data_IF_429530930459
#
_entry.id   IF_429530930459
#
_cell.length_a   1.000
_cell.length_b   1.000
_cell.length_c   1.000
_cell.angle_alpha   90.00
_cell.angle_beta   90.00
_cell.angle_gamma   90.00
#
_symmetry.space_group_name_H-M   'P 1'
#
loop_
_entity.id
_entity.type
_entity.pdbx_description
1 polymer ?
#
# COMPACT_ATOMS: atom_id res chain seq x y z
N UNK A 1 16.14 -13.75 -4.79
CA UNK A 1 15.55 -12.89 -5.97
C UNK A 1 16.20 -11.48 -4.83
N UNK A 2 16.23 -11.32 -4.97
CA UNK A 2 16.85 -9.34 -3.94
C UNK A 2 15.33 -8.81 -3.90
N UNK A 3 14.90 -9.12 -2.49
CA UNK A 3 13.64 -8.47 -1.79
C UNK A 3 13.74 -6.65 -2.07
N UNK A 4 13.12 -6.18 -2.90
CA UNK A 4 12.69 -5.14 -3.09
C UNK A 4 11.63 -4.38 -1.70
N UNK A 5 12.61 -4.20 -0.45
CA UNK A 5 11.79 -3.38 0.57
C UNK A 5 10.93 -1.98 -0.19
N UNK A 6 10.17 -2.22 0.17
CA UNK A 6 9.34 -0.96 0.26
C UNK A 6 9.78 0.50 0.95
N UNK A 7 10.78 1.52 0.59
CA UNK A 7 10.85 3.01 0.72
C UNK A 7 9.07 3.17 0.89
N UNK A 8 9.45 3.76 2.23
CA UNK A 8 8.03 4.10 3.04
C UNK A 8 8.27 5.68 2.98
N UNK A 9 7.58 6.80 2.76
CA UNK A 9 7.89 8.14 2.78
C UNK A 9 7.05 8.50 4.31
N UNK A 10 6.15 7.49 4.88
CA UNK A 10 4.66 7.76 5.86
C UNK A 10 4.34 6.90 6.26
N UNK A 11 4.44 6.78 7.52
CA UNK A 11 3.30 5.77 8.18
C UNK A 11 3.20 6.08 9.21
N UNK A 12 1.90 6.01 10.13
CA UNK A 12 1.27 6.38 11.24
C UNK A 12 -0.16 5.88 11.68
N UNK A 13 -0.15 5.26 12.85
CA UNK A 13 -1.29 4.71 13.33
C UNK A 13 -2.77 6.25 13.58
N UNK A 14 -3.67 6.02 13.26
CA UNK A 14 -4.94 6.95 13.47
C UNK A 14 -5.51 6.43 15.06
N UNK A 15 -6.55 7.01 15.16
CA UNK A 15 -7.04 6.69 16.80
C UNK A 15 -7.87 5.70 17.22
N UNK A 16 -8.04 4.91 15.75
CA UNK A 16 -8.80 3.69 16.05
C UNK A 16 -7.69 2.67 16.01
N UNK A 17 -6.75 2.82 16.12
CA UNK A 17 -5.29 2.01 15.73
C UNK A 17 -5.26 0.98 14.36
N UNK A 18 -5.60 2.26 13.32
CA UNK A 18 -5.22 1.55 12.04
C UNK A 18 -3.66 1.66 11.57
N UNK A 19 -3.26 1.16 10.95
CA UNK A 19 -2.38 1.91 10.49
C UNK A 19 -2.45 2.10 8.74
N UNK A 20 -1.54 3.40 8.46
CA UNK A 20 -1.35 3.94 7.38
C UNK A 20 0.06 3.94 6.96
N UNK A 21 0.11 3.55 5.96
CA UNK A 21 1.63 3.33 5.30
C UNK A 21 1.29 3.88 3.76
N UNK A 22 2.23 4.93 3.42
CA UNK A 22 2.65 5.51 2.15
C UNK A 22 3.69 4.93 1.61
N UNK A 23 4.15 4.38 0.02
CA UNK A 23 5.41 4.15 -0.27
C UNK A 23 6.12 5.89 -0.54
N UNK A 24 7.56 5.84 -0.91
CA UNK A 24 8.21 6.47 -1.71
C UNK A 24 7.17 6.42 -3.48
N UNK A 25 7.45 7.70 -3.89
CA UNK A 25 7.26 7.64 -5.04
C UNK A 25 7.69 7.05 -6.37
N UNK A 26 6.42 6.29 -6.97
CA UNK A 26 6.64 5.59 -8.56
C UNK A 26 6.73 6.30 -9.35
N UNK A 27 7.39 6.01 -10.50
CA UNK A 27 7.42 6.41 -11.91
C UNK A 27 5.70 6.06 -12.27
N UNK A 28 5.10 4.98 -12.75
CA UNK A 28 3.83 5.09 -12.72
C UNK A 28 2.92 3.27 -11.92
N UNK A 29 2.01 3.33 -12.42
CA UNK A 29 1.24 2.68 -11.87
C UNK A 29 1.37 1.25 -12.06
N UNK A 30 2.22 0.95 -13.07
CA UNK A 30 2.57 -0.95 -13.82
C UNK A 30 3.71 -0.70 -12.67
N UNK A 31 4.31 -0.18 -12.32
CA UNK A 31 5.44 0.02 -11.85
C UNK A 31 5.33 -0.35 -10.21
N UNK A 32 4.42 -0.32 -9.93
CA UNK A 32 3.56 -0.32 -8.85
C UNK A 32 3.33 -1.54 -8.56
N UNK A 33 2.13 -1.82 -9.42
CA UNK A 33 2.01 -3.49 -9.81
C UNK A 33 2.90 -4.17 -9.74
N UNK A 34 3.77 -4.31 -10.44
CA UNK A 34 4.76 -4.95 -10.99
C UNK A 34 6.03 -5.49 -9.47
N UNK A 35 6.09 -4.26 -8.57
CA UNK A 35 6.56 -4.22 -7.32
C UNK A 35 5.89 -5.18 -6.04
N UNK A 36 4.25 -5.42 -6.57
CA UNK A 36 3.35 -5.77 -5.60
C UNK A 36 3.49 -7.83 -6.05
N UNK A 37 3.72 -7.51 -7.52
CA UNK A 37 3.61 -9.07 -8.03
C UNK A 37 5.46 -9.62 -7.66
N UNK A 38 5.90 -9.16 -7.16
CA UNK A 38 7.42 -9.60 -6.72
C UNK A 38 7.25 -11.07 -5.17
N UNK A 39 5.95 -10.73 -4.61
CA UNK A 39 5.65 -11.25 -3.61
C UNK A 39 4.87 -12.56 -3.58
N UNK A 40 4.54 -13.61 -3.14
CA UNK A 40 4.20 -14.74 -3.49
C UNK A 40 2.67 -14.93 -2.81
N UNK A 41 2.11 -15.06 -4.36
CA UNK A 41 0.50 -15.06 -3.91
C UNK A 41 -0.54 -13.94 -4.67
N UNK A 42 0.97 -13.04 -5.54
CA UNK A 42 0.22 -11.26 -5.67
C UNK A 42 -0.07 -11.99 -7.30
N UNK A 43 0.55 -12.44 -8.00
CA UNK A 43 0.41 -12.95 -9.30
C UNK A 43 -0.99 -12.20 -10.43
N UNK A 44 -1.99 -12.19 -9.72
CA UNK A 44 -3.46 -11.38 -10.50
C UNK A 44 -3.39 -9.98 -9.70
N UNK A 45 -2.42 -9.47 -9.14
CA UNK A 45 -2.73 -8.11 -8.85
C UNK A 45 -3.00 -7.49 -9.55
N UNK A 46 -4.01 -6.24 -9.60
CA UNK A 46 -4.40 -5.35 -10.72
C UNK A 46 -4.98 -4.15 -10.23
N UNK A 47 -5.13 -2.93 -11.26
CA UNK A 47 -5.50 -1.87 -10.31
C UNK A 47 -6.83 -1.73 -11.17
N UNK A 48 -8.15 -1.06 -10.18
CA UNK A 48 -9.41 -1.02 -11.05
C UNK A 48 -9.99 0.39 -11.11
N UNK A 49 -10.73 0.77 -12.05
CA UNK A 49 -11.44 2.13 -11.99
C UNK A 49 -11.95 1.94 -10.75
N UNK A 50 -12.40 2.53 -9.57
CA UNK A 50 -13.33 2.51 -8.55
C UNK A 50 -13.70 4.07 -8.82
N UNK A 51 -15.36 4.15 -8.16
CA UNK A 51 -16.09 5.61 -8.17
C UNK A 51 -15.81 6.05 -6.96
N UNK A 52 -16.14 7.37 -6.29
CA UNK A 52 -16.53 7.76 -5.11
C UNK A 52 -15.25 7.01 -4.50
N UNK A 53 -14.16 6.94 -3.99
CA UNK A 53 -13.10 6.53 -2.96
C UNK A 53 -12.91 7.62 -2.19
N UNK A 54 -13.59 7.08 -0.81
CA UNK A 54 -13.11 8.10 0.30
C UNK A 54 -11.65 7.86 1.13
N UNK A 55 -10.60 7.89 1.03
CA UNK A 55 -9.68 7.56 1.34
C UNK A 55 -9.54 8.01 2.68
N UNK A 56 -8.99 7.60 3.64
CA UNK A 56 -9.05 8.23 5.49
C UNK A 56 -7.92 8.84 4.88
N UNK A 57 -6.53 9.47 4.11
CA UNK A 57 -6.13 10.11 4.24
C UNK A 57 -7.10 11.70 3.37
N UNK A 58 -8.30 11.62 2.42
CA UNK A 58 -8.95 12.28 2.20
C UNK A 58 -8.58 12.63 1.13
N UNK A 59 -7.90 12.72 0.34
CA UNK A 59 -7.63 12.72 -1.56
C UNK A 59 -8.51 12.90 -2.05
N UNK A 60 -9.55 13.93 -1.65
CA UNK A 60 -10.78 14.74 -2.29
C UNK A 60 -10.56 15.43 -3.96
N UNK A 61 -9.49 15.42 -3.72
CA UNK A 61 -9.27 16.42 -4.94
C UNK A 61 -8.27 15.62 -6.09
N UNK A 62 -7.90 14.11 -5.61
CA UNK A 62 -7.02 13.30 -6.89
C UNK A 62 -7.57 12.27 -7.32
N UNK A 63 -6.94 12.18 -8.54
CA UNK A 63 -7.85 10.95 -9.29
C UNK A 63 -7.19 9.44 -8.55
N UNK A 64 -7.98 8.70 -7.47
CA UNK A 64 -7.77 7.50 -6.83
C UNK A 64 -8.04 6.35 -7.40
N UNK A 65 -7.20 5.42 -7.73
CA UNK A 65 -7.39 3.85 -8.05
C UNK A 65 -7.25 2.80 -6.84
N UNK A 66 -8.02 1.78 -7.12
CA UNK A 66 -8.06 0.87 -5.93
C UNK A 66 -6.90 -0.23 -6.56
N UNK A 67 -6.00 -1.22 -5.77
CA UNK A 67 -5.28 -2.05 -6.60
C UNK A 67 -5.84 -3.04 -5.36
N UNK A 68 -6.37 -4.15 -6.01
CA UNK A 68 -6.73 -5.57 -6.00
C UNK A 68 -5.55 -6.60 -6.04
N UNK A 69 -6.58 -7.63 -4.98
CA UNK A 69 -5.95 -9.09 -5.53
C UNK A 69 -4.53 -9.33 -4.60
N UNK A 70 -4.37 -8.03 -3.71
CA UNK A 70 -3.09 -8.47 -2.57
C UNK A 70 -3.49 -9.08 -1.73
N UNK A 71 -2.41 -10.63 -1.80
CA UNK A 71 -2.43 -11.37 -1.02
C UNK A 71 -0.82 -11.14 -0.15
N UNK A 72 -1.02 -11.03 1.16
CA UNK A 72 0.55 -10.52 2.35
C UNK A 72 0.75 -12.31 2.70
N UNK A 73 1.42 -13.14 2.29
CA UNK A 73 1.74 -14.31 2.48
C UNK A 73 1.81 -14.39 4.00
N UNK A 74 2.23 -13.76 4.67
CA UNK A 74 1.96 -14.12 6.12
C UNK A 74 1.36 -13.92 7.35
N UNK A 75 0.44 -12.50 7.11
CA UNK A 75 -0.01 -11.78 8.33
C UNK A 75 -2.11 -11.57 7.88
N UNK A 76 -2.36 -11.79 6.70
CA UNK A 76 -3.88 -11.97 6.62
C UNK A 76 -4.26 -10.08 6.41
N UNK A 77 -4.77 -10.26 5.31
CA UNK A 77 -5.69 -9.07 4.17
C UNK A 77 -4.78 -7.75 4.90
N UNK A 78 -4.32 -6.85 3.53
CA UNK A 78 -4.31 -5.54 3.85
C UNK A 78 -5.98 -5.16 3.21
N UNK A 79 -6.16 -4.40 4.15
CA UNK A 79 -8.32 -4.44 3.91
C UNK A 79 -8.54 -3.87 2.36
N UNK A 80 -7.55 -2.51 2.13
CA UNK A 80 -7.49 -1.57 1.26
C UNK A 80 -6.02 -1.06 0.63
N UNK A 81 -5.79 -0.94 -0.53
CA UNK A 81 -4.52 -0.50 -1.00
C UNK A 81 -5.17 0.35 -2.09
N UNK A 82 -4.27 1.71 -2.36
CA UNK A 82 -4.67 2.70 -3.32
C UNK A 82 -3.40 3.25 -3.87
N UNK A 83 -4.03 3.64 -4.89
CA UNK A 83 -2.75 4.21 -5.40
C UNK A 83 -3.46 5.98 -6.19
N UNK A 84 -2.36 7.40 -6.04
CA UNK A 84 -2.68 8.29 -6.49
C UNK A 84 -1.31 9.24 -7.30
N UNK A 85 -1.66 10.38 -8.02
CA UNK A 85 -0.76 10.84 -8.71
C UNK A 85 -0.18 12.35 -7.41
N UNK A 86 0.84 12.45 -7.19
CA UNK A 86 1.74 13.59 -6.59
C UNK A 86 2.62 14.15 -6.89
N UNK A 87 2.59 15.26 -8.06
CA UNK A 87 3.87 15.87 -8.42
C UNK A 87 4.13 14.74 -9.99
N UNK A 88 3.58 14.75 -10.75
CA UNK A 88 4.36 13.24 -11.27
C UNK A 88 4.74 12.15 -10.71
N UNK A 89 4.45 11.67 -9.51
CA UNK A 89 4.75 10.11 -8.91
C UNK A 89 3.64 9.65 -8.28
N UNK A 90 3.34 8.38 -8.61
CA UNK A 90 2.89 7.57 -8.03
C UNK A 90 2.84 7.09 -6.64
N UNK A 91 1.78 7.03 -5.82
CA UNK A 91 1.98 6.59 -4.34
C UNK A 91 0.94 5.34 -4.03
N UNK A 92 1.45 4.46 -3.54
CA UNK A 92 0.70 3.16 -3.06
C UNK A 92 0.37 3.50 -1.02
N UNK A 93 -0.72 3.67 -1.35
CA UNK A 93 -1.59 3.98 -0.04
C UNK A 93 -2.04 2.60 0.69
N UNK A 94 -1.31 2.45 2.04
CA UNK A 94 -1.92 0.53 2.50
C UNK A 94 -2.68 1.20 3.80
N UNK A 95 -4.09 0.33 4.13
CA UNK A 95 -4.75 0.71 4.88
C UNK A 95 -5.02 -0.50 5.74
N UNK A 96 -4.63 -0.66 7.21
CA UNK A 96 -4.22 -1.96 7.98
C UNK A 96 -5.83 -1.86 8.67
N UNK A 97 -6.87 -2.41 8.83
CA UNK A 97 -7.88 -2.23 9.80
C UNK A 97 -7.34 -2.98 11.26
N UNK A 98 -6.67 -3.95 11.37
CA UNK A 98 -6.20 -4.89 12.50
C UNK A 98 -4.97 -4.61 12.74
N UNK A 99 -4.34 -4.13 12.81
CA UNK A 99 -2.72 -3.50 12.98
C UNK A 99 -2.14 -4.26 14.35
N UNK A 100 -2.67 -5.00 14.72
CA UNK A 100 -1.91 -5.83 16.09
C UNK A 100 -0.27 -5.57 16.27
N UNK A 101 0.31 -4.58 16.06
CA UNK A 101 1.30 -3.71 16.55
C UNK A 101 2.72 -4.56 16.37
N UNK A 102 3.03 -5.68 15.75
CA UNK A 102 3.95 -6.18 16.00
C UNK A 102 4.56 -6.80 15.00
N UNK A 103 3.30 -7.40 13.89
CA UNK A 103 3.40 -7.56 12.31
C UNK A 103 3.85 -7.30 11.26
N UNK A 104 3.59 -6.20 11.19
CA UNK A 104 3.88 -5.20 9.86
C UNK A 104 5.00 -4.26 10.20
N UNK A 105 5.66 -3.94 11.02
CA UNK A 105 7.12 -3.83 11.45
C UNK A 105 7.67 -4.25 10.37
N UNK A 106 8.04 -5.95 10.47
CA UNK A 106 8.06 -6.57 9.25
C UNK A 106 8.21 -6.73 8.04
N UNK A 107 6.96 -6.11 7.53
CA UNK A 107 6.28 -6.01 6.57
C UNK A 107 6.90 -4.77 5.63
N UNK A 108 7.06 -3.95 5.95
CA UNK A 108 7.53 -2.48 5.53
C UNK A 108 9.08 -2.14 6.14
N UNK A 109 9.94 -3.16 6.66
CA UNK A 109 11.43 -2.95 6.46
C UNK A 109 11.50 -2.31 8.06
N UNK A 110 10.68 -1.70 8.81
CA UNK A 110 10.57 -0.81 9.78
C UNK A 110 11.67 -1.49 10.63
N UNK A 111 12.13 -2.80 11.15
CA UNK A 111 12.54 -3.61 12.07
C UNK A 111 14.21 -3.44 11.39
N UNK A 112 15.15 -2.97 11.71
CA UNK A 112 16.59 -2.24 11.31
C UNK A 112 16.69 -2.15 12.79
N UNK A 113 16.65 -2.71 13.51
CA UNK A 113 17.80 -2.48 14.83
C UNK A 113 17.57 -3.65 15.63
#
# INVERSE_FOLDING_TARGET
MEYIDLDISKAYFNRNNRLYVVSEGFDSIEAEIEYLKQFEGNENVHKDDTFDINTATGHNDKTIYEIYDIKCVDKGYFTDCYTYEENGKYYLEFYVREARGRDLYEMFGFNDE
#
